data_IF_870610905371
#
_entry.id   IF_870610905371
#
_cell.length_a   1.000
_cell.length_b   1.000
_cell.length_c   1.000
_cell.angle_alpha   90.00
_cell.angle_beta   90.00
_cell.angle_gamma   90.00
#
_symmetry.space_group_name_H-M   'P 1'
#
loop_
_entity.id
_entity.type
_entity.pdbx_description
1 polymer ?
#
# COMPACT_ATOMS: atom_id res chain seq x y z
N UNK A 1 -22.72 -4.64 9.51
CA UNK A 1 -22.70 -4.78 7.81
C UNK A 1 -21.43 -5.02 7.36
N UNK A 2 -20.74 -5.98 6.47
CA UNK A 2 -19.43 -5.67 6.16
C UNK A 2 -19.16 -4.96 5.14
N UNK A 3 -17.86 -4.43 4.91
CA UNK A 3 -17.52 -3.94 4.06
C UNK A 3 -16.99 -4.43 3.06
N UNK A 4 -17.11 -5.13 1.38
CA UNK A 4 -16.07 -5.72 0.50
C UNK A 4 -15.38 -4.30 -0.08
N UNK A 5 -14.41 -4.80 0.07
CA UNK A 5 -12.96 -4.42 -0.46
C UNK A 5 -12.95 -4.01 -1.77
N UNK A 6 -13.13 -3.22 -2.03
CA UNK A 6 -12.80 -2.64 -4.40
C UNK A 6 -11.42 -2.68 -4.56
N UNK A 7 -10.66 -3.06 -5.16
CA UNK A 7 -9.48 -3.15 -5.83
C UNK A 7 -10.09 -1.93 -6.56
N UNK A 8 -9.13 -0.63 -6.32
CA UNK A 8 -9.61 0.43 -6.67
C UNK A 8 -8.39 0.77 -7.74
N UNK A 9 -8.05 0.38 -8.34
CA UNK A 9 -7.57 0.61 -9.47
C UNK A 9 -8.16 1.32 -10.84
N UNK A 10 -8.93 2.44 -10.33
CA UNK A 10 -9.88 2.99 -11.21
C UNK A 10 -9.22 3.30 -12.65
N UNK A 11 -10.07 3.34 -13.36
CA UNK A 11 -9.69 3.46 -14.76
C UNK A 11 -8.73 4.81 -14.86
N UNK A 12 -8.82 5.84 -14.04
CA UNK A 12 -7.81 6.93 -14.35
C UNK A 12 -5.95 6.92 -14.47
N UNK A 13 -5.70 5.37 -14.74
CA UNK A 13 -4.60 5.19 -14.93
C UNK A 13 -3.60 4.83 -16.12
N UNK A 14 -5.03 5.44 -17.65
CA UNK A 14 -4.61 4.94 -18.65
C UNK A 14 -3.20 5.49 -19.30
N UNK A 15 -2.11 4.96 -19.92
CA UNK A 15 -0.65 5.92 -19.95
C UNK A 15 0.53 5.40 -19.30
N UNK A 16 1.16 6.24 -18.73
CA UNK A 16 2.30 6.45 -17.92
C UNK A 16 2.09 5.39 -16.56
N UNK A 17 0.95 5.76 -16.05
CA UNK A 17 0.88 5.14 -14.45
C UNK A 17 0.62 3.45 -14.52
N UNK A 18 0.56 2.85 -15.56
CA UNK A 18 0.25 1.62 -15.95
C UNK A 18 1.18 0.83 -17.14
N UNK A 19 2.37 1.62 -17.39
CA UNK A 19 3.49 1.81 -18.23
C UNK A 19 4.26 -0.16 -17.90
N UNK A 20 4.26 -0.89 -18.58
CA UNK A 20 5.37 -1.73 -18.77
C UNK A 20 6.75 -1.38 -19.17
N UNK A 21 7.52 -1.13 -17.61
CA UNK A 21 8.91 -0.95 -17.71
C UNK A 21 10.00 -1.59 -16.95
N UNK A 22 9.65 -2.94 -17.36
CA UNK A 22 10.28 -4.29 -17.56
C UNK A 22 9.48 -5.69 -17.06
N UNK A 23 10.17 -6.84 -16.92
CA UNK A 23 9.61 -8.55 -17.14
C UNK A 23 8.49 -8.35 -16.23
N UNK A 24 9.65 -7.94 -15.20
CA UNK A 24 8.24 -8.06 -13.36
C UNK A 24 7.37 -7.54 -13.69
N UNK A 25 7.26 -5.99 -14.40
CA UNK A 25 5.61 -5.36 -14.46
C UNK A 25 4.56 -5.74 -15.00
N UNK A 26 4.94 -6.45 -16.24
CA UNK A 26 3.49 -7.27 -16.68
C UNK A 26 3.30 -8.44 -16.09
N UNK A 27 3.66 -8.91 -14.95
CA UNK A 27 2.89 -9.84 -14.00
C UNK A 27 2.66 -8.92 -12.60
N UNK A 28 3.04 -8.22 -12.49
CA UNK A 28 1.98 -7.26 -11.45
C UNK A 28 0.32 -5.89 -12.15
N UNK A 29 -0.22 -6.53 -12.63
CA UNK A 29 -1.48 -5.55 -13.61
C UNK A 29 -1.76 -4.55 -12.25
N UNK A 30 -1.69 -4.96 -10.99
CA UNK A 30 -2.74 -3.76 -10.44
C UNK A 30 -1.51 -2.70 -9.71
N UNK A 31 -0.32 -2.68 -10.04
CA UNK A 31 0.43 -1.90 -9.11
C UNK A 31 0.44 -0.62 -10.59
N UNK A 32 0.66 0.92 -10.16
CA UNK A 32 0.83 1.93 -10.63
C UNK A 32 2.64 2.77 -10.19
N UNK A 33 3.04 3.12 -11.74
CA UNK A 33 4.19 3.79 -11.06
C UNK A 33 3.12 5.18 -10.04
N UNK A 34 4.80 5.21 -9.60
CA UNK A 34 3.97 6.75 -8.47
C UNK A 34 5.12 7.54 -9.13
N UNK A 35 4.78 8.65 -9.45
CA UNK A 35 5.36 9.79 -10.17
C UNK A 35 6.41 10.55 -9.06
N UNK A 36 7.68 10.89 -9.47
CA UNK A 36 8.43 10.95 -8.67
C UNK A 36 7.49 13.07 -8.34
N UNK A 37 7.26 13.44 -9.48
CA UNK A 37 6.91 14.53 -8.81
C UNK A 37 5.34 15.02 -8.03
N UNK A 38 4.64 13.86 -7.92
CA UNK A 38 3.29 13.97 -7.36
C UNK A 38 3.10 13.01 -6.34
N UNK A 39 4.35 13.02 -5.19
CA UNK A 39 4.31 12.14 -4.28
C UNK A 39 2.67 12.31 -3.30
N UNK A 40 2.64 13.71 -3.33
CA UNK A 40 1.31 14.12 -2.68
C UNK A 40 -0.05 13.01 -3.17
N UNK A 41 -0.59 12.12 -2.59
CA UNK A 41 -1.71 11.54 -3.39
C UNK A 41 -2.85 12.30 -3.23
N UNK A 42 -3.72 12.58 -4.25
CA UNK A 42 -5.23 12.99 -3.82
C UNK A 42 -6.08 13.00 -2.58
N UNK A 43 -6.14 13.49 -1.51
CA UNK A 43 -7.27 13.48 -0.56
C UNK A 43 -8.37 12.71 -1.01
N UNK A 44 -8.99 11.74 0.18
CA UNK A 44 -9.78 10.77 0.25
C UNK A 44 -11.16 11.91 -0.56
N UNK A 45 -12.32 11.05 -0.65
CA UNK A 45 -13.35 11.79 -0.42
C UNK A 45 -14.30 11.51 0.67
N UNK A 46 -15.11 12.09 1.42
CA UNK A 46 -15.59 12.36 2.31
C UNK A 46 -16.31 11.12 2.83
N UNK A 47 -16.62 10.27 3.53
CA UNK A 47 -16.30 9.03 4.24
C UNK A 47 -16.02 7.80 3.39
N UNK A 48 -14.53 8.06 2.87
CA UNK A 48 -13.51 7.46 1.98
C UNK A 48 -12.77 6.85 2.71
N UNK A 49 -11.81 6.00 2.83
CA UNK A 49 -10.79 5.42 3.27
C UNK A 49 -9.85 5.56 1.62
N UNK A 50 -8.63 5.99 1.69
CA UNK A 50 -7.88 5.72 0.51
C UNK A 50 -6.62 4.59 1.54
N UNK A 51 -6.59 3.38 1.48
CA UNK A 51 -5.24 2.82 1.66
C UNK A 51 -4.11 2.50 0.50
N UNK A 52 -3.36 2.64 0.37
CA UNK A 52 -1.98 2.97 -0.73
C UNK A 52 -0.96 1.81 -0.35
N UNK A 53 -0.43 0.40 -0.78
CA UNK A 53 0.07 -0.33 -0.29
C UNK A 53 1.45 0.40 -1.63
N UNK A 54 2.65 0.94 -0.99
CA UNK A 54 3.65 1.48 -1.75
C UNK A 54 4.96 0.59 -1.63
N UNK A 55 5.61 -0.04 -2.95
CA UNK A 55 6.69 -0.73 -2.77
C UNK A 55 7.85 -0.42 -3.90
N UNK A 56 8.52 -0.29 -3.64
CA UNK A 56 9.59 -0.18 -4.85
C UNK A 56 9.93 -1.52 -5.50
N UNK A 57 10.01 -1.45 -7.27
CA UNK A 57 10.08 -2.26 -8.30
C UNK A 57 11.54 -2.63 -8.96
N UNK A 58 12.25 -1.18 -8.28
CA UNK A 58 13.60 -1.16 -9.19
C UNK A 58 14.08 0.39 -8.07
N UNK A 59 15.40 0.58 -8.62
CA UNK A 59 16.34 1.93 -7.90
C UNK A 59 15.68 3.16 -8.05
N UNK A 60 15.27 3.27 -9.22
CA UNK A 60 14.30 4.25 -9.46
C UNK A 60 12.35 4.25 -9.88
N UNK A 61 11.91 3.11 -9.42
CA UNK A 61 10.97 2.79 -9.89
C UNK A 61 10.22 2.38 -8.30
N UNK A 62 9.20 3.53 -7.91
CA UNK A 62 7.90 3.16 -6.48
C UNK A 62 7.23 2.76 -7.21
N UNK A 63 6.16 1.53 -7.12
CA UNK A 63 5.19 1.62 -7.38
C UNK A 63 3.99 1.35 -6.17
N UNK A 64 2.41 1.74 -6.61
CA UNK A 64 1.85 1.58 -5.48
C UNK A 64 0.63 0.52 -5.84
N UNK A 65 -0.52 -0.30 -5.23
CA UNK A 65 -1.62 -0.75 -4.60
C UNK A 65 -2.54 0.09 -4.15
N UNK A 66 -3.93 0.16 -4.48
CA UNK A 66 -4.68 1.07 -4.04
C UNK A 66 -5.93 0.42 -3.52
N UNK A 67 -6.12 0.68 -2.44
CA UNK A 67 -7.55 0.05 -1.96
C UNK A 67 -8.15 1.68 -1.40
N UNK A 68 -9.70 0.86 -2.04
CA UNK A 68 -10.77 2.22 -1.22
C UNK A 68 -11.37 1.20 -0.15
N UNK A 69 -11.75 1.75 0.94
CA UNK A 69 -12.81 1.59 1.84
C UNK A 69 -14.11 2.30 2.31
N UNK A 70 -15.27 1.91 2.21
CA UNK A 70 -15.84 3.50 2.70
C UNK A 70 -16.35 2.80 4.06
N UNK A 71 -16.28 4.18 4.96
CA UNK A 71 -15.99 4.11 6.62
C UNK A 71 -17.63 3.71 6.97
N UNK A 72 -18.59 4.10 6.16
CA UNK A 72 -19.88 3.43 6.27
C UNK A 72 -20.80 2.04 6.18
N UNK A 73 -19.90 1.48 5.78
CA UNK A 73 -19.90 0.19 5.19
C UNK A 73 -19.66 -0.71 6.62
N UNK A 74 -19.21 -0.50 7.53
CA UNK A 74 -18.75 -1.45 8.10
C UNK A 74 -17.55 -1.91 8.82
N UNK A 75 -16.47 -2.80 9.18
CA UNK A 75 -15.74 -3.21 9.10
C UNK A 75 -15.17 -3.59 7.60
N UNK A 76 -14.01 -3.67 7.38
CA UNK A 76 -13.24 -3.94 6.24
C UNK A 76 -12.83 -5.48 6.18
N UNK A 77 -13.34 -5.98 5.08
CA UNK A 77 -12.94 -7.93 4.85
C UNK A 77 -11.65 -7.65 4.49
N UNK A 78 -10.65 -8.32 4.81
CA UNK A 78 -9.83 -9.23 4.08
C UNK A 78 -9.99 -9.59 3.20
N UNK A 79 -9.90 -8.67 1.98
CA UNK A 79 -10.19 -9.94 0.70
C UNK A 79 -9.14 -10.18 0.16
N UNK A 80 -8.87 -11.49 -0.30
CA UNK A 80 -7.35 -12.69 -0.63
C UNK A 80 -7.13 -11.65 -1.52
N UNK A 81 -5.80 -10.75 -1.32
CA UNK A 81 -5.23 -9.58 -1.87
C UNK A 81 -4.14 -10.49 -3.09
N UNK A 82 -5.05 -10.62 -4.07
CA UNK A 82 -4.44 -11.05 -5.24
C UNK A 82 -3.48 -10.18 -6.01
N UNK A 83 -3.15 -8.66 -5.90
CA UNK A 83 -2.11 -8.20 -5.72
C UNK A 83 -1.25 -7.79 -5.10
N UNK A 84 -1.32 -8.66 -4.16
CA UNK A 84 0.03 -9.47 -3.19
C UNK A 84 0.80 -10.48 -3.45
N UNK A 85 0.12 -10.68 -4.23
CA UNK A 85 0.60 -12.38 -4.64
C UNK A 85 1.74 -11.94 -6.24
N UNK A 86 0.80 -10.95 -6.67
CA UNK A 86 1.81 -9.99 -7.80
C UNK A 86 2.87 -9.93 -7.65
N UNK A 87 3.04 -9.53 -6.32
CA UNK A 87 4.83 -8.86 -6.14
C UNK A 87 5.58 -10.20 -6.22
N UNK A 88 5.59 -11.77 -5.67
CA UNK A 88 6.26 -12.26 -5.57
C UNK A 88 6.17 -12.99 -7.36
N UNK A 89 5.02 -13.27 -7.91
CA UNK A 89 5.08 -13.33 -9.48
C UNK A 89 6.27 -12.44 -9.99
N UNK A 90 6.00 -11.75 -9.64
CA UNK A 90 7.21 -10.37 -10.20
C UNK A 90 8.27 -10.45 -9.85
N UNK A 91 8.62 -11.40 -8.88
CA UNK A 91 9.92 -11.53 -8.01
C UNK A 91 10.02 -9.86 -7.26
N UNK A 92 9.37 -9.19 -7.04
CA UNK A 92 9.81 -7.99 -6.35
C UNK A 92 9.98 -8.16 -5.15
N UNK A 93 9.37 -9.18 -4.34
CA UNK A 93 9.14 -9.17 -2.78
C UNK A 93 9.57 -10.95 -2.53
N UNK A 94 10.03 -11.24 -1.77
CA UNK A 94 10.29 -12.61 -1.42
C UNK A 94 9.48 -12.97 -0.44
N UNK A 95 8.66 -14.30 -0.51
CA UNK A 95 7.59 -14.85 0.44
C UNK A 95 7.95 -14.18 2.15
N UNK A 96 8.97 -14.55 2.48
CA UNK A 96 8.99 -13.84 3.99
C UNK A 96 8.67 -12.22 4.17
N UNK A 97 9.27 -11.54 3.27
CA UNK A 97 8.60 -10.25 3.17
C UNK A 97 7.54 -9.84 3.21
N UNK A 98 7.07 -10.85 2.01
CA UNK A 98 4.84 -10.47 1.86
C UNK A 98 4.51 -11.37 2.70
N UNK A 99 5.04 -11.93 3.92
CA UNK A 99 3.87 -12.18 5.14
C UNK A 99 4.27 -10.98 6.20
N UNK A 100 5.36 -10.27 6.24
CA UNK A 100 4.96 -9.30 6.97
C UNK A 100 4.26 -8.34 6.40
N UNK A 101 4.45 -7.57 5.38
CA UNK A 101 3.62 -6.63 4.36
C UNK A 101 1.89 -6.85 4.70
N UNK A 102 1.56 -8.70 4.34
CA UNK A 102 0.33 -9.18 4.62
C UNK A 102 0.05 -8.87 5.79
N UNK A 103 0.60 -8.86 7.08
CA UNK A 103 0.54 -9.01 8.40
C UNK A 103 0.26 -7.49 8.59
N UNK A 104 0.82 -6.95 8.20
CA UNK A 104 1.13 -5.23 8.39
C UNK A 104 -0.13 -4.83 7.95
N UNK A 105 -0.70 -5.03 6.53
CA UNK A 105 -1.82 -4.13 5.97
C UNK A 105 -3.39 -5.23 6.76
N UNK A 106 -3.35 -6.84 7.18
CA UNK A 106 -4.58 -7.10 7.70
C UNK A 106 -4.69 -6.20 9.19
N UNK A 107 -3.64 -5.85 9.87
CA UNK A 107 -3.89 -4.98 11.13
C UNK A 107 -4.39 -3.91 10.42
N UNK A 108 -3.81 -3.15 9.74
CA UNK A 108 -4.42 -1.54 9.42
C UNK A 108 -6.36 -1.36 8.80
N UNK A 109 -6.40 -2.86 7.93
CA UNK A 109 -7.63 -2.93 7.83
C UNK A 109 -8.27 -3.40 9.18
N UNK A 110 -8.29 -4.72 9.93
CA UNK A 110 -8.98 -4.69 11.45
C UNK A 110 -9.28 -3.54 12.36
N UNK A 111 -7.91 -2.72 12.49
CA UNK A 111 -8.04 -1.33 13.40
C UNK A 111 -8.63 -0.50 12.40
N UNK A 112 -9.29 -0.68 11.17
CA UNK A 112 -11.01 0.20 10.70
C UNK A 112 -10.05 1.20 10.46
N UNK A 113 -8.14 1.18 9.75
CA UNK A 113 -7.42 2.06 9.10
C UNK A 113 -7.63 3.32 10.77
N UNK A 114 -7.60 3.75 11.83
CA UNK A 114 -7.61 4.42 12.61
C UNK A 114 -5.92 4.20 13.36
N UNK A 115 -5.63 5.03 13.70
CA UNK A 115 -4.17 5.48 14.16
C UNK A 115 -4.06 4.68 15.81
N UNK A 116 -5.09 4.85 16.44
CA UNK A 116 -4.42 4.37 17.58
C UNK A 116 -4.96 3.11 17.51
N UNK A 117 -5.93 2.59 16.98
CA UNK A 117 -6.07 1.11 16.56
C UNK A 117 -4.84 0.22 16.15
N UNK A 118 -4.09 0.81 15.02
CA UNK A 118 -2.86 0.34 14.51
C UNK A 118 -1.75 0.28 15.29
N UNK A 119 -1.11 1.50 16.69
CA UNK A 119 -0.85 1.47 17.32
C UNK A 119 -0.81 0.88 18.10
N UNK A 120 -2.02 0.44 18.52
CA UNK A 120 -2.07 -0.53 19.91
C UNK A 120 -1.79 -2.20 19.23
N UNK A 121 -1.38 -2.13 18.18
CA UNK A 121 -0.83 -4.11 17.58
C UNK A 121 0.32 -3.98 16.40
N UNK A 122 0.68 -2.47 16.44
CA UNK A 122 2.05 -2.78 15.49
C UNK A 122 2.60 -1.19 15.86
N UNK A 123 4.11 -0.93 16.41
CA UNK A 123 4.73 0.37 16.88
C UNK A 123 5.19 0.79 15.44
N UNK A 124 5.59 1.76 15.59
CA UNK A 124 6.13 2.96 13.82
C UNK A 124 5.26 3.36 13.42
N UNK A 125 3.95 3.66 13.65
CA UNK A 125 2.78 4.42 12.67
C UNK A 125 3.36 5.71 12.96
N UNK A 126 3.30 6.76 11.61
CA UNK A 126 3.20 7.92 12.28
C UNK A 126 2.03 8.42 11.42
N UNK A 127 1.84 9.59 12.29
CA UNK A 127 0.31 10.32 11.93
C UNK A 127 0.68 11.80 11.96
N UNK A 128 0.68 12.26 10.51
CA UNK A 128 0.55 13.64 9.55
C UNK A 128 -0.42 14.07 8.89
N UNK A 129 -1.44 14.95 9.54
CA UNK A 129 -2.24 15.55 9.54
C UNK A 129 -3.76 14.49 9.19
N UNK A 130 -3.82 14.32 8.14
CA UNK A 130 -5.08 13.32 7.94
C UNK A 130 -4.62 11.81 6.83
N UNK A 131 -2.87 11.81 7.31
CA UNK A 131 -3.13 11.05 6.93
C UNK A 131 -1.76 10.28 7.67
N UNK A 132 -1.98 9.15 7.93
CA UNK A 132 -1.12 7.67 8.81
C UNK A 132 -0.06 6.79 7.89
N UNK A 133 0.86 6.81 8.24
CA UNK A 133 2.04 6.42 7.44
C UNK A 133 2.57 5.02 8.17
N UNK A 134 2.87 3.71 7.74
CA UNK A 134 3.36 2.68 8.28
C UNK A 134 4.69 2.36 7.64
N UNK A 135 5.39 2.49 8.31
CA UNK A 135 6.82 1.64 7.25
C UNK A 135 6.48 0.69 7.39
N UNK A 136 6.71 -0.58 6.95
CA UNK A 136 7.07 -1.75 7.31
C UNK A 136 8.50 -2.81 6.57
N UNK A 137 9.24 -3.24 7.41
CA UNK A 137 10.85 -3.42 7.35
C UNK A 137 10.34 -4.73 6.37
N UNK A 138 10.73 -5.01 4.97
CA UNK A 138 11.14 -5.73 4.39
C UNK A 138 12.30 -6.65 3.88
N UNK A 139 13.50 -6.12 4.59
CA UNK A 139 14.30 -7.03 4.83
C UNK A 139 14.89 -7.01 6.37
N UNK A 140 15.34 -7.96 6.76
CA UNK A 140 16.07 -8.32 7.76
C UNK A 140 17.30 -7.66 8.37
N UNK A 141 18.31 -6.67 7.41
CA UNK A 141 18.99 -5.55 7.39
C UNK A 141 18.76 -4.83 7.99
N UNK A 142 19.15 -4.19 9.24
CA UNK A 142 19.25 -2.82 8.92
C UNK A 142 19.07 -2.18 7.66
N UNK A 143 17.65 -0.89 7.46
CA UNK A 143 18.12 -0.76 6.14
C UNK A 143 18.90 0.70 6.24
N UNK A 144 20.17 0.83 5.35
CA UNK A 144 20.65 2.50 5.22
C UNK A 144 19.38 3.11 4.49
N UNK A 145 18.22 2.63 4.75
CA UNK A 145 16.93 3.05 3.63
C UNK A 145 16.60 4.29 4.17
N UNK A 146 16.26 5.26 3.13
CA UNK A 146 15.71 6.21 3.29
C UNK A 146 14.33 6.09 3.01
N UNK A 147 13.57 6.48 3.66
CA UNK A 147 12.42 6.17 3.61
C UNK A 147 11.85 6.68 2.77
N UNK A 148 12.07 7.59 1.41
CA UNK A 148 12.15 8.29 0.58
C UNK A 148 12.31 7.96 -0.51
N UNK A 149 13.10 6.37 -0.66
CA UNK A 149 12.97 5.70 -1.62
C UNK A 149 12.62 4.29 -1.32
N UNK A 150 11.71 4.17 -0.13
CA UNK A 150 11.60 2.29 0.09
C UNK A 150 12.18 1.82 0.11
N UNK A 151 13.77 1.76 0.52
CA UNK A 151 15.05 0.60 0.36
C UNK A 151 14.38 -0.26 1.37
N UNK A 152 14.73 -1.93 1.49
CA UNK A 152 14.70 -2.56 2.39
C UNK A 152 13.86 -2.19 3.34
N UNK A 153 11.96 -1.62 2.83
CA UNK A 153 11.15 -1.27 3.40
C UNK A 153 9.80 -1.67 1.93
N UNK A 154 8.37 -1.41 2.77
CA UNK A 154 7.47 -1.60 1.76
C UNK A 154 6.91 -0.32 2.72
N UNK A 155 5.80 0.63 2.32
CA UNK A 155 5.13 1.50 3.26
C UNK A 155 3.25 1.12 3.09
N UNK A 156 2.80 1.62 4.19
CA UNK A 156 1.44 1.95 3.85
C UNK A 156 0.93 3.10 4.45
N UNK A 157 0.15 3.80 3.47
CA UNK A 157 -0.56 4.88 3.56
C UNK A 157 -1.62 5.00 3.38
N UNK A 158 -2.31 5.50 4.65
CA UNK A 158 -3.55 5.77 4.78
C UNK A 158 -4.16 7.19 4.93
N UNK A 159 -5.16 7.74 4.06
CA UNK A 159 -5.45 8.75 3.42
C UNK A 159 -6.91 9.10 3.39
N UNK A 160 -7.04 9.59 4.98
CA UNK A 160 -8.99 9.99 5.27
C UNK A 160 -9.01 11.72 5.19
N UNK A 161 -10.28 12.09 5.15
CA UNK A 161 -10.35 13.38 4.83
C UNK A 161 -11.07 13.48 6.45
#
# INVERSE_FOLDING_TARGET
MEANLRDDSSDSGRGFSTQITFKATSRTPHWRIEDVTHKTHKPAASGIIKVLVRVRFRYDEIRYCKIRYNKAAGTPKPTDPTYLDELEKGKILKDSELRVLRFALATVLESQCTFDGINERIDGAVKNGNTIVLTVPTSLLPPVGSPDNLNGCAQILIISQ
#
